data_IF_938968642087
#
_entry.id   IF_938968642087
#
_cell.length_a   1.000
_cell.length_b   1.000
_cell.length_c   1.000
_cell.angle_alpha   90.00
_cell.angle_beta   90.00
_cell.angle_gamma   90.00
#
_symmetry.space_group_name_H-M   'P 1'
#
loop_
_entity.id
_entity.type
_entity.pdbx_description
1 polymer ?
#
# COMPACT_ATOMS: atom_id res chain seq x y z
N UNK A 1 6.54 3.22 -7.88
CA UNK A 1 5.90 2.38 -9.05
C UNK A 1 5.07 0.79 -8.99
N UNK A 2 4.34 1.05 -8.01
CA UNK A 2 3.43 0.16 -7.84
C UNK A 2 2.12 0.84 -9.18
N UNK A 3 1.73 0.31 -9.95
CA UNK A 3 0.82 0.71 -11.07
C UNK A 3 0.52 1.76 -11.21
N UNK A 4 -0.48 2.28 -10.11
CA UNK A 4 -1.11 3.70 -10.30
C UNK A 4 -0.47 4.78 -9.25
N UNK A 5 0.68 4.14 -8.15
CA UNK A 5 0.70 5.21 -7.47
C UNK A 5 2.51 6.00 -7.58
N UNK A 6 2.74 7.14 -6.70
CA UNK A 6 3.38 7.32 -7.03
C UNK A 6 4.02 8.15 -8.56
N UNK A 7 4.81 7.39 -9.50
CA UNK A 7 5.55 7.31 -10.36
C UNK A 7 5.26 6.38 -11.02
N UNK A 8 4.18 5.46 -11.21
CA UNK A 8 3.20 4.50 -11.62
C UNK A 8 2.66 5.12 -13.02
N UNK A 9 3.20 3.84 -14.43
CA UNK A 9 2.19 4.18 -15.56
C UNK A 9 1.19 4.93 -15.62
N UNK A 10 0.25 4.13 -14.58
CA UNK A 10 -1.21 4.59 -14.29
C UNK A 10 -1.30 6.06 -13.23
N UNK A 11 -0.16 6.40 -12.84
CA UNK A 11 -0.34 7.80 -12.02
C UNK A 11 -0.61 9.52 -12.63
N UNK A 12 -0.85 10.38 -11.93
CA UNK A 12 -0.88 11.38 -12.39
C UNK A 12 0.12 12.36 -12.48
N UNK A 13 1.47 11.11 -12.34
CA UNK A 13 3.21 11.76 -12.46
C UNK A 13 4.10 10.41 -12.98
N UNK A 14 3.17 9.86 -13.54
CA UNK A 14 4.19 8.46 -14.50
C UNK A 14 5.25 9.25 -15.51
N UNK A 15 6.78 8.34 -14.98
CA UNK A 15 7.83 8.96 -15.39
C UNK A 15 7.40 8.86 -16.89
N UNK A 16 7.08 7.92 -17.52
CA UNK A 16 7.49 7.40 -18.46
C UNK A 16 5.52 8.54 -19.58
N UNK A 17 5.34 7.90 -20.73
CA UNK A 17 4.22 8.34 -21.40
C UNK A 17 3.89 6.93 -22.66
N UNK A 18 2.37 6.92 -22.54
CA UNK A 18 1.69 5.60 -23.13
C UNK A 18 1.79 6.21 -24.89
N UNK A 19 2.45 5.41 -25.58
CA UNK A 19 3.12 5.34 -27.06
C UNK A 19 1.12 5.19 -27.70
N UNK A 20 -0.01 5.96 -28.14
CA UNK A 20 -1.43 5.83 -28.54
C UNK A 20 -1.43 6.76 -29.06
N UNK A 21 -2.24 6.48 -30.74
CA UNK A 21 -2.30 7.04 -31.41
C UNK A 21 -3.53 7.98 -30.88
N UNK A 22 -4.53 7.82 -30.13
CA UNK A 22 -5.54 8.93 -29.43
C UNK A 22 -5.01 9.01 -28.07
N UNK A 23 -5.18 10.15 -27.27
CA UNK A 23 -4.83 10.54 -26.07
C UNK A 23 -5.86 9.63 -25.59
N UNK A 24 -4.88 9.16 -24.32
CA UNK A 24 -5.75 8.07 -22.58
C UNK A 24 -6.97 8.96 -22.08
N UNK A 25 -7.69 8.53 -21.57
CA UNK A 25 -8.72 8.86 -20.82
C UNK A 25 -7.94 9.93 -19.53
N UNK A 26 -7.87 11.14 -18.62
CA UNK A 26 -7.39 11.45 -17.95
C UNK A 26 -7.33 10.64 -16.59
N UNK A 27 -7.87 10.14 -16.42
CA UNK A 27 -7.91 8.99 -15.18
C UNK A 27 -8.08 7.43 -15.65
N UNK A 28 -7.29 7.00 -15.79
CA UNK A 28 -7.22 5.23 -15.82
C UNK A 28 -7.40 4.50 -14.97
N UNK A 29 -8.30 4.09 -14.82
CA UNK A 29 -8.81 2.87 -13.68
C UNK A 29 -8.50 1.77 -13.89
N UNK A 30 -7.97 0.35 -13.12
CA UNK A 30 -7.41 -1.24 -13.58
C UNK A 30 -7.69 -1.69 -12.35
N UNK A 31 -8.68 -2.78 -12.78
CA UNK A 31 -9.19 -3.81 -11.71
C UNK A 31 -8.81 -5.13 -12.33
N UNK A 32 -7.87 -5.58 -11.39
CA UNK A 32 -7.30 -6.74 -11.82
C UNK A 32 -7.89 -8.32 -10.51
N UNK A 33 -7.84 -9.58 -10.57
CA UNK A 33 -7.78 -10.45 -9.38
C UNK A 33 -6.51 -10.78 -8.40
N UNK A 34 -6.57 -10.36 -7.41
CA UNK A 34 -5.67 -10.59 -6.41
C UNK A 34 -4.92 -12.24 -6.65
N UNK A 35 -5.82 -13.32 -7.29
CA UNK A 35 -5.41 -14.52 -7.55
C UNK A 35 -4.18 -14.93 -6.02
N UNK A 36 -5.19 -14.66 -4.61
CA UNK A 36 -4.29 -14.79 -3.43
C UNK A 36 -5.72 -14.74 -2.99
N UNK A 37 -5.24 -15.46 -1.89
CA UNK A 37 -6.86 -15.27 -0.46
C UNK A 37 -6.27 -14.22 0.11
N UNK A 38 -7.58 -13.64 0.73
CA UNK A 38 -7.14 -12.01 1.42
C UNK A 38 -8.20 -12.29 2.85
N UNK A 39 -7.96 -11.66 3.79
CA UNK A 39 -9.08 -11.89 4.66
C UNK A 39 -9.32 -10.85 5.80
N UNK A 40 -9.69 -10.63 6.09
CA UNK A 40 -10.23 -9.16 7.34
C UNK A 40 -10.63 -9.55 8.47
N UNK A 41 -9.90 -8.93 9.33
CA UNK A 41 -10.56 -9.23 11.15
C UNK A 41 -10.80 -7.56 11.32
N UNK A 42 -12.24 -8.43 12.28
CA UNK A 42 -12.47 -7.23 13.22
C UNK A 42 -13.78 -7.58 13.94
N UNK A 43 -13.31 -6.99 15.44
CA UNK A 43 -13.83 -7.39 16.58
C UNK A 43 -13.04 -8.48 16.99
N UNK A 44 -11.73 -8.93 16.92
CA UNK A 44 -11.24 -10.10 17.38
C UNK A 44 -11.86 -11.05 16.46
N UNK A 45 -13.05 -11.54 15.27
CA UNK A 45 -13.05 -12.37 14.48
C UNK A 45 -12.87 -12.12 12.91
N UNK A 46 -12.73 -13.36 12.05
CA UNK A 46 -12.63 -13.56 10.59
C UNK A 46 -13.95 -12.85 9.79
N UNK A 47 -14.25 -11.92 9.33
CA UNK A 47 -15.37 -11.12 8.74
C UNK A 47 -15.46 -11.34 7.32
N UNK A 48 -14.57 -11.51 6.81
CA UNK A 48 -14.31 -11.87 5.40
C UNK A 48 -13.01 -12.67 5.11
N UNK A 49 -13.14 -13.60 3.96
CA UNK A 49 -12.05 -14.93 3.44
C UNK A 49 -12.26 -15.40 2.08
N UNK A 50 -11.73 -14.63 1.19
CA UNK A 50 -11.85 -15.06 -0.23
C UNK A 50 -10.58 -14.94 -1.05
N UNK A 51 -10.75 -16.05 -2.19
CA UNK A 51 -9.55 -16.58 -2.95
C UNK A 51 -10.29 -15.16 -4.44
N UNK A 52 -11.51 -15.05 -4.39
CA UNK A 52 -11.76 -14.16 -5.32
C UNK A 52 -11.71 -12.69 -4.80
N UNK A 53 -10.84 -12.09 -4.78
CA UNK A 53 -10.64 -10.52 -4.23
C UNK A 53 -10.15 -9.74 -5.71
N UNK A 54 -10.84 -8.53 -5.76
CA UNK A 54 -10.43 -7.42 -6.72
C UNK A 54 -9.87 -6.66 -6.37
N UNK A 55 -8.51 -6.09 -6.88
CA UNK A 55 -8.03 -4.91 -6.26
C UNK A 55 -7.97 -4.27 -7.28
N UNK A 56 -8.67 -3.04 -6.77
CA UNK A 56 -8.91 -1.18 -7.85
C UNK A 56 -7.71 -0.98 -7.67
N UNK A 57 -6.97 -0.52 -9.01
CA UNK A 57 -5.83 0.49 -8.96
C UNK A 57 -6.46 1.67 -9.67
N UNK A 58 -6.22 3.40 -8.33
CA UNK A 58 -6.54 4.55 -9.19
C UNK A 58 -5.97 5.29 -9.13
N UNK A 59 -5.64 6.26 -9.89
CA UNK A 59 -4.57 7.14 -10.26
C UNK A 59 -4.68 7.97 -9.01
N UNK A 60 -3.38 8.04 -8.30
CA UNK A 60 -2.95 8.64 -7.08
C UNK A 60 -3.21 7.96 -6.02
N UNK A 61 -3.68 6.99 -6.02
CA UNK A 61 -3.97 5.84 -4.54
C UNK A 61 -3.29 4.31 -4.56
N UNK A 62 -3.38 3.67 -3.21
CA UNK A 62 -2.90 2.67 -2.97
C UNK A 62 -3.75 1.65 -3.70
N UNK A 63 -3.88 0.40 -4.11
CA UNK A 63 -4.61 -0.28 -4.51
C UNK A 63 -6.07 -0.89 -3.21
N UNK A 64 -7.13 -0.72 -3.60
CA UNK A 64 -7.87 -1.25 -2.95
C UNK A 64 -8.64 -2.97 -3.12
N UNK A 65 -8.54 -3.85 -2.14
CA UNK A 65 -9.02 -4.73 -2.20
C UNK A 65 -10.92 -5.00 -2.38
N UNK A 66 -11.61 -5.53 -2.94
CA UNK A 66 -12.78 -5.49 -3.32
C UNK A 66 -13.31 -6.94 -2.78
N UNK A 67 -13.95 -7.08 -1.48
CA UNK A 67 -14.28 -8.78 -1.31
C UNK A 67 -16.09 -8.99 -2.14
N UNK A 68 -16.00 -9.81 -2.51
CA UNK A 68 -17.68 -10.65 -3.28
C UNK A 68 -18.41 -10.63 -1.99
N UNK A 69 -19.60 -10.16 -2.06
CA UNK A 69 -20.86 -10.15 -0.64
C UNK A 69 -20.81 -11.62 -0.17
N UNK A 70 -20.79 -12.25 -0.76
CA UNK A 70 -20.90 -13.97 -0.13
C UNK A 70 -19.57 -14.59 0.39
N UNK A 71 -18.80 -13.55 0.87
CA UNK A 71 -17.40 -14.18 1.46
C UNK A 71 -17.31 -13.30 2.48
N UNK A 72 -18.58 -12.64 2.70
CA UNK A 72 -18.50 -11.72 4.14
C UNK A 72 -19.06 -12.55 4.83
N UNK A 73 -19.03 -12.61 6.29
CA UNK A 73 -19.97 -13.17 7.15
C UNK A 73 -21.31 -12.15 7.41
N UNK A 74 -22.41 -12.91 7.13
CA UNK A 74 -23.82 -12.39 6.94
C UNK A 74 -24.41 -11.30 7.73
N UNK A 75 -24.09 -10.99 9.13
CA UNK A 75 -24.15 -9.99 9.94
C UNK A 75 -23.32 -8.87 9.86
N UNK A 76 -22.53 -8.66 9.25
CA UNK A 76 -21.19 -7.76 9.61
C UNK A 76 -21.43 -6.40 9.09
N UNK A 77 -22.22 -6.16 8.11
CA UNK A 77 -22.68 -4.98 7.27
C UNK A 77 -23.56 -4.77 7.76
N UNK A 78 -24.01 -3.36 8.34
CA UNK A 78 -24.94 -2.39 8.90
C UNK A 78 -25.49 -1.43 7.81
N UNK A 79 -26.49 -1.16 7.06
CA UNK A 79 -26.59 -0.07 6.11
C UNK A 79 -26.75 1.11 6.89
N UNK A 80 -25.80 1.91 6.30
CA UNK A 80 -25.64 3.69 7.53
C UNK A 80 -26.70 4.28 6.86
N UNK A 81 -27.62 3.99 5.77
CA UNK A 81 -28.10 5.17 4.42
C UNK A 81 -27.54 6.14 3.95
N UNK A 82 -25.89 6.01 4.19
CA UNK A 82 -24.62 6.88 3.47
C UNK A 82 -24.57 6.62 2.18
N UNK A 83 -25.10 7.49 1.41
CA UNK A 83 -24.12 7.82 0.08
C UNK A 83 -22.98 8.80 -0.38
N UNK A 84 -22.61 8.30 -1.25
CA UNK A 84 -21.54 9.09 -1.58
C UNK A 84 -21.19 9.19 -2.90
N UNK A 85 -20.65 9.84 -4.17
CA UNK A 85 -20.35 10.02 -5.85
C UNK A 85 -19.35 9.64 -5.78
N UNK A 86 -18.82 8.76 -6.86
CA UNK A 86 -17.77 8.51 -7.30
C UNK A 86 -17.72 8.85 -8.53
N UNK A 87 -16.34 9.75 -8.62
CA UNK A 87 -15.52 10.15 -10.14
C UNK A 87 -16.47 9.38 -11.31
N UNK A 88 -15.56 8.32 -11.10
CA UNK A 88 -15.69 7.59 -12.27
C UNK A 88 -17.08 6.72 -12.51
N UNK A 89 -17.07 5.76 -11.04
CA UNK A 89 -17.59 4.16 -10.68
C UNK A 89 -18.91 4.17 -10.23
N UNK A 90 -19.51 5.69 -10.31
CA UNK A 90 -21.10 6.28 -9.57
C UNK A 90 -21.36 6.49 -8.32
N UNK A 91 -22.41 5.60 -7.79
CA UNK A 91 -23.03 6.09 -6.61
C UNK A 91 -21.94 4.88 -5.25
N UNK A 92 -21.69 5.46 -4.63
CA UNK A 92 -20.87 4.76 -3.41
C UNK A 92 -21.81 4.62 -2.07
N UNK A 93 -22.65 3.60 -1.58
CA UNK A 93 -23.12 2.77 -0.47
C UNK A 93 -21.85 2.57 0.77
N UNK A 94 -22.34 3.08 1.84
CA UNK A 94 -21.51 2.71 3.13
C UNK A 94 -21.87 2.34 4.21
N UNK A 95 -21.57 1.44 4.73
CA UNK A 95 -21.59 0.71 5.87
C UNK A 95 -21.27 0.96 7.40
N UNK A 96 -21.48 0.90 8.20
CA UNK A 96 -21.30 0.34 9.85
C UNK A 96 -20.89 -1.01 9.58
N UNK A 97 -19.98 -1.40 10.43
CA UNK A 97 -19.08 -2.92 10.64
C UNK A 97 -19.58 -3.24 12.07
N UNK A 98 -20.63 -3.88 12.66
CA UNK A 98 -20.84 -4.38 13.53
C UNK A 98 -20.00 -5.83 13.78
N UNK A 99 -19.57 -6.36 14.66
CA UNK A 99 -19.23 -7.47 15.32
C UNK A 99 -18.86 -7.32 16.67
N UNK A 100 -19.67 -8.89 17.59
CA UNK A 100 -20.22 -9.14 18.82
C UNK A 100 -19.48 -7.55 19.60
N UNK A 101 -20.75 -6.36 19.35
CA UNK A 101 -20.67 -5.58 19.97
C UNK A 101 -19.83 -3.84 20.30
N UNK A 102 -19.19 -4.13 19.49
CA UNK A 102 -17.59 -3.27 18.66
C UNK A 102 -18.81 -2.68 17.36
N UNK A 103 -18.45 -1.81 17.13
CA UNK A 103 -19.27 -0.83 15.86
C UNK A 103 -18.25 0.08 15.46
N UNK A 104 -17.97 0.63 13.84
CA UNK A 104 -17.44 1.41 13.37
C UNK A 104 -17.84 1.94 12.29
N UNK A 105 -18.53 3.26 12.34
CA UNK A 105 -18.95 3.44 11.04
C UNK A 105 -18.11 3.89 10.28
N UNK A 106 -18.48 3.78 8.92
CA UNK A 106 -18.25 3.96 7.70
C UNK A 106 -16.58 3.41 7.44
N UNK A 107 -17.08 1.99 7.72
CA UNK A 107 -15.84 0.88 7.84
C UNK A 107 -15.85 0.44 6.56
N UNK A 108 -17.06 0.13 5.87
CA UNK A 108 -17.11 -0.60 4.72
C UNK A 108 -17.90 0.34 3.32
N UNK A 109 -17.75 0.16 2.06
CA UNK A 109 -18.57 0.52 0.85
C UNK A 109 -18.90 -0.65 -0.04
N UNK A 110 -19.35 -0.07 -0.93
CA UNK A 110 -19.89 -0.41 -1.97
C UNK A 110 -20.23 -0.12 -3.07
N UNK A 111 -20.26 -0.03 -4.26
CA UNK A 111 -20.77 0.65 -5.72
C UNK A 111 -21.71 0.27 -5.93
N UNK A 112 -23.36 1.06 -5.89
CA UNK A 112 -24.21 0.69 -5.89
C UNK A 112 -25.31 1.28 -7.45
N UNK A 113 -24.55 1.66 -8.08
CA UNK A 113 -24.55 2.25 -9.57
C UNK A 113 -23.09 3.16 -10.53
N UNK A 114 -22.70 1.10 -10.52
CA UNK A 114 -21.83 1.12 -11.51
C UNK A 114 -22.11 1.32 -12.81
N UNK A 115 -21.06 2.24 -13.70
CA UNK A 115 -21.42 1.68 -14.86
C UNK A 115 -20.66 0.70 -15.63
N UNK A 116 -21.42 0.88 -16.52
CA UNK A 116 -21.32 -0.94 -17.30
C UNK A 116 -19.91 -1.39 -17.72
N UNK A 117 -19.01 -0.28 -17.67
CA UNK A 117 -17.75 -1.38 -17.64
C UNK A 117 -16.82 -1.55 -16.78
N UNK A 118 -17.20 -1.38 -15.55
CA UNK A 118 -16.84 -1.74 -14.31
C UNK A 118 -17.54 -2.92 -13.40
N UNK A 119 -18.41 -3.77 -14.26
CA UNK A 119 -18.95 -4.81 -13.77
C UNK A 119 -18.12 -5.42 -12.87
N UNK A 120 -16.64 -5.83 -13.24
CA UNK A 120 -16.07 -6.56 -12.23
C UNK A 120 -15.95 -5.76 -10.41
N UNK A 121 -16.20 -4.99 -10.17
CA UNK A 121 -16.88 -4.40 -8.78
C UNK A 121 -18.20 -4.65 -8.34
N UNK A 122 -19.00 -5.52 -9.36
CA UNK A 122 -20.00 -5.68 -9.12
C UNK A 122 -20.75 -6.79 -7.69
N UNK A 123 -21.36 -6.30 -6.71
CA UNK A 123 -21.61 -7.13 -5.43
C UNK A 123 -20.52 -7.10 -5.23
N UNK A 124 -19.42 -6.23 -4.90
CA UNK A 124 -18.42 -6.68 -4.05
C UNK A 124 -18.28 -4.82 -2.90
N UNK A 125 -17.96 -5.49 -1.95
CA UNK A 125 -17.87 -4.53 -1.02
C UNK A 125 -16.14 -4.28 -0.35
N UNK A 126 -15.80 -3.21 -0.20
CA UNK A 126 -14.48 -2.93 0.34
C UNK A 126 -14.05 -2.42 1.66
N UNK A 127 -13.31 -2.52 2.51
CA UNK A 127 -13.07 -1.86 3.54
C UNK A 127 -12.06 -0.92 4.21
N UNK A 128 -12.37 -0.14 4.52
CA UNK A 128 -11.88 0.87 5.16
C UNK A 128 -10.46 0.57 6.40
N UNK A 129 -9.24 0.73 6.25
CA UNK A 129 -8.07 -0.37 6.23
C UNK A 129 -8.14 0.06 7.72
N UNK A 130 -8.15 1.58 7.95
CA UNK A 130 -7.81 1.91 9.25
C UNK A 130 -8.92 1.48 10.65
N UNK A 131 -10.19 1.39 9.83
CA UNK A 131 -11.14 0.84 10.96
C UNK A 131 -11.38 -0.36 11.24
N UNK A 132 -10.47 -1.46 10.61
CA UNK A 132 -10.39 -2.63 10.72
C UNK A 132 -8.80 -3.27 11.65
N UNK A 133 -9.22 -4.50 12.37
CA UNK A 133 -8.24 -4.68 13.05
C UNK A 133 -7.01 -5.41 12.35
N UNK A 134 -7.10 -5.95 11.49
CA UNK A 134 -5.97 -6.67 10.29
C UNK A 134 -6.45 -7.06 9.06
N UNK A 135 -5.60 -7.25 8.07
CA UNK A 135 -5.74 -7.48 6.73
C UNK A 135 -4.73 -8.86 7.06
N UNK A 136 -4.61 -9.62 5.99
CA UNK A 136 -4.49 -10.93 5.77
C UNK A 136 -4.23 -11.07 4.55
N UNK A 137 -3.27 -11.71 3.35
CA UNK A 137 -3.00 -12.30 2.23
C UNK A 137 -2.52 -13.53 2.31
N UNK A 138 -2.81 -14.76 2.22
CA UNK A 138 -3.09 -16.10 3.07
C UNK A 138 -3.13 -15.63 4.49
N UNK A 139 -1.89 -16.31 5.15
CA UNK A 139 -1.50 -16.62 6.54
C UNK A 139 -0.83 -15.01 6.96
N UNK A 140 -0.28 -14.27 6.18
CA UNK A 140 0.53 -13.06 6.52
C UNK A 140 -0.34 -12.13 6.66
N UNK A 141 0.00 -11.20 7.52
CA UNK A 141 -0.78 -9.58 8.54
C UNK A 141 -0.21 -8.80 7.47
N UNK A 142 -0.67 -8.04 6.29
CA UNK A 142 -0.25 -7.08 5.80
C UNK A 142 -1.11 -6.01 6.61
N UNK A 143 0.00 -4.75 6.45
CA UNK A 143 -0.19 -3.27 6.82
C UNK A 143 -0.36 -2.51 6.04
N UNK A 144 -1.21 -1.10 6.61
CA UNK A 144 -1.18 -0.57 5.71
C UNK A 144 -2.35 -0.07 4.39
N UNK A 145 -2.10 -0.96 3.79
CA UNK A 145 -2.84 -1.03 2.24
C UNK A 145 -2.53 -2.66 1.72
N UNK A 146 -3.40 -3.06 0.53
CA UNK A 146 -3.32 -4.05 0.01
C UNK A 146 -1.60 -3.99 -0.85
N UNK A 147 -0.76 -4.92 -1.15
CA UNK A 147 0.13 -5.10 -1.58
C UNK A 147 -0.36 -4.44 -3.13
N UNK A 148 0.16 -4.17 -3.65
CA UNK A 148 0.69 -3.90 -5.29
C UNK A 148 1.44 -4.58 -5.87
N UNK A 149 0.56 -5.35 -6.95
CA UNK A 149 1.68 -6.96 -7.58
C UNK A 149 2.82 -6.09 -8.40
N UNK A 150 2.60 -4.90 -8.67
CA UNK A 150 3.64 -3.96 -9.97
C UNK A 150 4.37 -3.39 -8.87
N UNK A 151 4.39 -3.36 -7.89
CA UNK A 151 5.35 -2.37 -6.94
C UNK A 151 6.60 -4.21 -6.97
N UNK A 152 8.38 -3.67 -7.21
CA UNK A 152 9.27 -3.94 -7.52
C UNK A 152 10.27 -3.55 -6.50
N UNK A 153 10.69 -3.98 -5.47
CA UNK A 153 12.05 -3.84 -5.47
C UNK A 153 13.24 -5.05 -6.09
N UNK A 154 14.28 -3.84 -6.43
CA UNK A 154 15.01 -4.42 -7.66
C UNK A 154 16.31 -3.90 -6.53
N UNK A 155 17.34 -5.06 -5.57
CA UNK A 155 18.62 -5.13 -5.19
C UNK A 155 19.90 -5.57 -5.92
N UNK A 156 20.76 -4.47 -6.13
CA UNK A 156 21.67 -4.78 -6.66
C UNK A 156 23.19 -4.53 -6.05
N UNK A 157 24.29 -5.53 -5.91
CA UNK A 157 25.38 -5.29 -5.33
C UNK A 157 26.22 -4.54 -6.37
N UNK A 158 27.06 -3.58 -5.84
CA UNK A 158 27.50 -2.65 -6.63
C UNK A 158 29.19 -2.42 -5.99
N UNK A 159 29.98 -2.27 -7.06
CA UNK A 159 31.63 -1.81 -6.72
C UNK A 159 32.27 -0.24 -6.43
N UNK A 160 30.96 0.51 -6.50
CA UNK A 160 31.04 1.66 -6.73
C UNK A 160 31.42 2.29 -5.15
N UNK A 161 32.41 3.20 -5.01
CA UNK A 161 32.77 3.58 -3.40
C UNK A 161 31.28 4.85 -3.42
N UNK A 162 30.85 4.66 -2.57
CA UNK A 162 30.33 5.31 -1.14
C UNK A 162 30.34 5.31 0.02
N UNK A 163 30.56 7.60 0.24
CA UNK A 163 30.86 8.23 1.07
C UNK A 163 29.53 9.03 1.42
N UNK A 164 29.15 8.45 2.88
CA UNK A 164 27.98 9.28 4.08
C UNK A 164 28.67 10.13 4.54
N UNK A 165 28.13 11.74 4.63
CA UNK A 165 28.45 12.49 5.75
C UNK A 165 27.69 13.45 6.37
N UNK A 166 27.92 13.56 7.24
CA UNK A 166 26.88 14.50 8.01
C UNK A 166 27.50 16.07 8.55
N UNK A 167 27.88 16.89 7.52
CA UNK A 167 28.72 18.09 7.66
C UNK A 167 30.11 17.18 6.79
N UNK A 168 31.09 17.85 7.91
CA UNK A 168 32.18 17.39 7.94
C UNK A 168 32.93 16.09 8.51
N UNK A 169 31.95 15.46 9.19
CA UNK A 169 31.99 14.19 9.45
C UNK A 169 31.52 12.68 8.59
N UNK A 170 32.40 11.91 8.28
CA UNK A 170 32.60 11.22 7.63
C UNK A 170 31.56 9.92 8.33
N UNK A 171 30.39 9.72 8.34
CA UNK A 171 29.39 8.22 8.38
C UNK A 171 29.73 7.40 8.82
N UNK A 172 29.54 7.35 7.36
CA UNK A 172 29.89 5.49 6.37
C UNK A 172 31.08 5.97 5.06
N UNK A 173 31.81 4.83 5.09
CA UNK A 173 32.34 4.65 3.86
C UNK A 173 32.51 3.51 3.51
N UNK A 174 31.91 3.20 2.36
CA UNK A 174 32.19 1.63 1.95
C UNK A 174 32.39 1.47 0.52
N UNK A 175 32.92 0.25 -0.30
CA UNK A 175 33.59 0.34 -1.56
C UNK A 175 32.55 -1.02 -2.35
N UNK A 176 31.42 -1.10 -1.23
CA UNK A 176 30.69 -2.70 -1.61
C UNK A 176 29.55 -2.33 -1.01
N UNK A 177 28.87 -1.55 -1.21
CA UNK A 177 27.39 -0.98 -0.83
C UNK A 177 26.28 -1.79 -1.85
N UNK A 178 24.79 -1.73 -1.20
CA UNK A 178 23.83 -2.37 -1.99
C UNK A 178 22.95 -1.12 -1.94
N UNK A 179 22.80 -0.99 -3.86
CA UNK A 179 22.02 -0.66 -4.15
C UNK A 179 20.19 -0.79 -4.47
N UNK A 180 19.66 -0.37 -3.52
CA UNK A 180 17.90 -0.48 -3.72
C UNK A 180 17.21 0.14 -4.47
N UNK A 181 16.95 -0.40 -5.50
CA UNK A 181 15.76 0.37 -6.69
C UNK A 181 14.10 0.08 -6.49
N UNK A 182 13.76 0.69 -6.12
CA UNK A 182 12.24 0.79 -5.30
C UNK A 182 11.92 1.73 -6.19
N UNK A 183 10.88 0.76 -6.98
CA UNK A 183 9.90 1.77 -8.08
C UNK A 183 8.90 3.00 -7.56
N UNK A 184 9.72 3.96 -8.14
CA UNK A 184 8.94 5.54 -7.92
C UNK A 184 9.70 6.16 -6.89
N UNK A 185 10.49 5.34 -6.10
CA UNK A 185 11.69 6.16 -5.23
C UNK A 185 13.00 6.35 -5.89
N UNK A 186 14.03 7.19 -5.57
CA UNK A 186 15.20 7.45 -5.95
C UNK A 186 15.79 6.52 -5.27
N UNK A 187 16.78 6.06 -5.54
CA UNK A 187 17.56 5.13 -5.16
C UNK A 187 18.10 4.87 -3.84
N UNK A 188 18.01 3.90 -3.47
CA UNK A 188 18.32 3.95 -1.96
C UNK A 188 19.87 2.93 -1.28
N UNK A 189 21.12 3.43 -0.63
CA UNK A 189 22.03 3.21 -0.32
C UNK A 189 21.81 2.54 0.64
N UNK A 190 22.28 1.34 0.56
CA UNK A 190 22.45 0.64 2.18
C UNK A 190 23.94 0.63 1.99
N UNK A 191 24.48 0.54 3.79
CA UNK A 191 26.02 0.58 3.82
C UNK A 191 26.19 -0.72 4.38
N UNK A 192 27.39 -1.81 4.66
CA UNK A 192 27.27 -2.83 5.34
C UNK A 192 27.26 -1.94 7.02
N UNK A 193 26.90 -2.82 8.07
CA UNK A 193 27.08 -2.01 9.26
C UNK A 193 28.50 -1.87 10.06
N UNK A 194 29.47 -2.77 9.40
CA UNK A 194 31.23 -2.61 9.70
C UNK A 194 31.53 -1.74 8.90
N UNK A 195 31.07 -1.24 7.91
CA UNK A 195 31.61 0.36 7.54
C UNK A 195 30.82 1.39 8.00
N UNK A 196 29.94 1.89 8.82
CA UNK A 196 29.44 2.94 9.72
C UNK A 196 30.30 2.66 10.93
N UNK A 197 30.66 4.10 10.99
CA UNK A 197 30.88 4.55 12.39
C UNK A 197 29.76 5.04 13.57
N UNK A 198 29.58 3.65 14.33
CA UNK A 198 28.69 3.56 15.42
C UNK A 198 28.81 4.54 16.17
N UNK A 199 30.13 5.09 16.89
CA UNK A 199 30.09 6.36 17.81
C UNK A 199 29.16 7.81 17.29
N UNK A 200 29.15 7.68 16.30
CA UNK A 200 28.29 8.72 15.72
C UNK A 200 26.05 8.57 15.20
N UNK A 201 26.13 7.43 15.58
CA UNK A 201 24.41 6.59 15.91
C UNK A 201 24.41 7.02 17.19
N UNK A 202 23.13 7.48 16.88
CA UNK A 202 22.27 7.81 18.44
C UNK A 202 20.73 6.81 18.23
N UNK A 203 20.50 5.26 18.92
CA UNK A 203 19.07 4.73 18.11
C UNK A 203 18.49 5.56 18.66
N UNK A 204 17.15 5.78 18.01
CA UNK A 204 15.48 6.03 17.57
C UNK A 204 14.69 5.22 18.67
N UNK A 205 13.68 5.63 19.42
CA UNK A 205 13.10 4.53 19.83
C UNK A 205 11.48 4.88 18.56
N UNK A 206 11.20 3.35 18.72
CA UNK A 206 9.56 3.43 17.77
C UNK A 206 11.06 2.95 16.21
N UNK A 207 9.82 2.71 15.37
CA UNK A 207 10.03 1.86 14.10
C UNK A 207 8.84 1.92 13.32
N UNK A 208 9.21 2.26 11.93
CA UNK A 208 8.52 2.24 10.43
C UNK A 208 7.88 0.83 10.16
N UNK A 209 7.10 0.83 9.48
CA UNK A 209 6.58 -0.61 8.83
C UNK A 209 6.45 -0.15 7.84
N UNK A 210 7.32 -0.85 6.76
CA UNK A 210 6.52 -0.95 4.90
C UNK A 210 6.23 -2.26 4.87
N UNK A 211 4.86 -2.70 4.18
CA UNK A 211 4.50 -4.19 3.86
C UNK A 211 5.64 -4.42 2.68
N UNK A 212 6.78 -4.23 2.18
CA UNK A 212 7.33 -4.75 1.12
C UNK A 212 8.73 -4.62 1.99
N UNK A 213 9.22 -3.99 2.98
CA UNK A 213 10.69 -3.93 3.36
C UNK A 213 10.63 -4.86 5.32
N UNK A 214 9.41 -4.37 5.76
CA UNK A 214 9.67 -5.28 7.07
C UNK A 214 9.54 -3.81 7.64
N UNK A 215 10.15 -3.78 9.22
CA UNK A 215 10.50 -2.89 10.29
C UNK A 215 12.09 -2.47 10.12
N UNK A 216 11.31 -0.92 9.99
CA UNK A 216 12.35 -0.31 9.88
C UNK A 216 13.28 0.29 11.03
N UNK A 217 14.42 0.71 11.65
CA UNK A 217 14.86 0.92 13.09
C UNK A 217 15.40 2.48 12.51
N UNK A 218 15.39 3.40 13.10
CA UNK A 218 16.27 4.46 13.06
C UNK A 218 17.51 5.08 13.96
N UNK A 219 18.06 6.01 13.67
CA UNK A 219 19.47 6.38 14.03
C UNK A 219 19.17 8.23 13.83
N UNK A 220 19.68 8.98 14.90
CA UNK A 220 19.71 10.34 14.92
C UNK A 220 20.88 10.27 14.53
N UNK A 221 21.64 11.46 13.86
CA UNK A 221 23.67 11.77 13.46
C UNK A 221 23.57 13.04 14.22
N UNK A 222 24.10 13.20 15.43
CA UNK A 222 24.05 14.65 16.03
C UNK A 222 22.50 15.11 16.12
N UNK A 223 22.60 16.35 16.13
CA UNK A 223 21.09 17.13 15.60
C UNK A 223 20.23 16.73 15.17
N UNK A 224 20.49 15.78 13.81
CA UNK A 224 19.62 15.50 12.41
C UNK A 224 18.84 14.21 13.39
N UNK A 225 17.48 14.09 13.48
CA UNK A 225 17.01 13.57 13.71
C UNK A 225 16.15 12.78 12.54
N UNK A 226 16.05 10.99 13.27
CA UNK A 226 15.99 10.34 12.29
C UNK A 226 16.42 9.72 11.10
N UNK A 227 17.83 10.57 10.80
CA UNK A 227 18.61 10.60 9.95
C UNK A 227 19.30 9.21 8.98
N UNK A 228 19.29 8.08 9.81
CA UNK A 228 20.30 7.07 9.32
C UNK A 228 18.50 5.71 9.45
#
# INVERSE_FOLDING_TARGET
MGLSWQQGPLSSTALGRFLTPEPLPERLLFAERLRRRMRVRFGGEWIADSEDVVLLHEPGRYPVAYFPLSSLRSDVLETSGRTTQHRELGETSWFTVDVGGRRTERAAWQFTALPSYAGELEGRVAFAWRAMDAFYEEDERILGHAADAYHRIDIRDTSRTLEVRSGDTVIARTTRPVVLYESGFAPRWYVPREDVQEKELTPVEGRTFCPYKGLAGYYDIGEAKKAA
#
